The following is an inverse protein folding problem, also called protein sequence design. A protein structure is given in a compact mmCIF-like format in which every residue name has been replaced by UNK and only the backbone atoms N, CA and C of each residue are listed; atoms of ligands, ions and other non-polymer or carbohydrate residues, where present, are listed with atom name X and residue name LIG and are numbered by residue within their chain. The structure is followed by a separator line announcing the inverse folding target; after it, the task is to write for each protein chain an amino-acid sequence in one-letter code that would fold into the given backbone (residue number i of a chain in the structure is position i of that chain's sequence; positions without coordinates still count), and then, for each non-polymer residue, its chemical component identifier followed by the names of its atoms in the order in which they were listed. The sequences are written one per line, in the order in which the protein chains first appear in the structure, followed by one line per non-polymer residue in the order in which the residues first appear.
data_IF_934059229579
#
_entry.id   IF_934059229579
#
_cell.length_a   1.000
_cell.length_b   1.000
_cell.length_c   1.000
_cell.angle_alpha   90.00
_cell.angle_beta   90.00
_cell.angle_gamma   90.00
#
_symmetry.space_group_name_H-M   'P 1'
#
loop_
_entity.id
_entity.type
_entity.pdbx_description
1 polymer ?
#
# COMPACT_ATOMS: atom_id res chain seq x y z
N UNK A 1 -57.10 32.93 44.05
CA UNK A 1 -56.67 31.34 44.34
C UNK A 1 -55.89 30.76 43.40
N UNK A 2 -54.53 30.50 43.36
CA UNK A 2 -53.71 30.04 42.30
C UNK A 2 -54.04 28.86 41.71
N UNK A 3 -53.87 28.88 40.33
CA UNK A 3 -54.02 27.13 39.44
C UNK A 3 -52.73 26.62 39.67
N UNK A 4 -53.05 25.20 40.29
CA UNK A 4 -51.61 24.24 40.49
C UNK A 4 -51.25 23.58 39.17
N UNK A 5 -50.31 23.68 38.72
CA UNK A 5 -49.14 23.11 37.17
C UNK A 5 -48.98 21.80 38.28
N UNK A 6 -49.65 20.85 37.36
CA UNK A 6 -48.39 19.80 37.73
C UNK A 6 -47.07 19.73 36.77
N UNK A 7 -46.27 19.05 38.03
CA UNK A 7 -44.80 18.57 37.41
C UNK A 7 -44.73 17.38 36.89
N UNK A 8 -44.67 17.00 36.13
CA UNK A 8 -44.51 15.60 35.87
C UNK A 8 -43.00 15.80 35.88
N UNK A 9 -42.81 14.67 36.82
CA UNK A 9 -40.82 14.65 36.80
C UNK A 9 -40.47 13.58 36.02
N UNK A 10 -40.10 13.64 34.68
CA UNK A 10 -39.53 12.80 34.04
C UNK A 10 -38.02 12.24 34.55
N UNK A 11 -38.53 10.93 34.82
CA UNK A 11 -37.47 10.35 35.27
C UNK A 11 -36.31 10.06 34.14
N UNK A 12 -34.92 10.15 34.70
CA UNK A 12 -34.38 9.84 33.60
C UNK A 12 -33.41 8.66 33.56
N UNK A 13 -34.24 7.91 32.83
CA UNK A 13 -33.23 6.92 32.58
C UNK A 13 -31.80 7.15 31.87
N UNK A 14 -30.89 5.85 32.57
CA UNK A 14 -29.70 5.96 32.22
C UNK A 14 -29.78 5.44 30.37
N UNK A 15 -29.23 6.05 29.89
CA UNK A 15 -28.84 5.85 28.75
C UNK A 15 -28.04 4.71 28.50
N UNK A 16 -28.26 3.79 27.59
CA UNK A 16 -26.96 2.53 27.87
C UNK A 16 -26.20 2.40 26.90
N UNK A 17 -25.31 2.29 27.65
CA UNK A 17 -24.00 2.19 27.75
C UNK A 17 -23.89 1.23 25.93
N UNK A 18 -23.25 2.37 24.81
CA UNK A 18 -23.47 1.56 24.13
C UNK A 18 -21.97 0.33 24.02
N UNK A 19 -22.01 -1.04 23.93
CA UNK A 19 -21.30 -1.64 23.61
C UNK A 19 -21.07 -1.99 22.44
N UNK A 20 -19.41 -1.51 22.75
CA UNK A 20 -19.14 -1.75 21.35
C UNK A 20 -18.34 -2.69 21.46
N UNK A 21 -19.61 -3.55 20.21
CA UNK A 21 -19.30 -4.84 20.35
C UNK A 21 -17.94 -4.87 19.18
N UNK A 22 -16.68 -5.54 19.39
CA UNK A 22 -15.54 -5.51 18.85
C UNK A 22 -16.01 -6.92 18.23
N UNK A 23 -15.85 -6.58 16.69
CA UNK A 23 -15.47 -7.84 15.86
C UNK A 23 -13.80 -8.10 15.47
N UNK A 24 -14.16 -9.09 16.68
CA UNK A 24 -13.02 -9.64 15.88
C UNK A 24 -13.41 -10.71 14.71
N UNK A 25 -12.84 -10.51 13.46
CA UNK A 25 -13.37 -11.11 12.40
C UNK A 25 -11.47 -11.63 12.71
N UNK A 26 -11.54 -13.14 12.06
CA UNK A 26 -10.14 -14.06 11.63
C UNK A 26 -9.62 -13.34 10.49
N UNK A 27 -8.38 -13.04 10.75
CA UNK A 27 -7.69 -12.59 10.05
C UNK A 27 -7.47 -14.23 8.62
N UNK A 28 -7.98 -14.11 7.96
CA UNK A 28 -7.80 -15.25 6.84
C UNK A 28 -6.14 -14.54 6.15
N UNK A 29 -5.10 -15.40 6.39
CA UNK A 29 -3.88 -15.00 5.64
C UNK A 29 -3.51 -16.21 4.99
N UNK A 30 -4.39 -15.57 3.61
CA UNK A 30 -4.51 -16.52 2.24
C UNK A 30 -3.99 -15.33 1.37
N UNK A 31 -2.65 -14.95 1.68
CA UNK A 31 -1.83 -14.17 0.68
C UNK A 31 -1.29 -15.39 -0.07
N UNK A 32 -1.94 -16.32 -0.72
CA UNK A 32 -1.14 -17.09 -1.66
C UNK A 32 -1.12 -16.37 -2.66
N UNK A 33 -0.18 -16.21 -3.24
CA UNK A 33 -0.13 -15.72 -4.79
C UNK A 33 -0.08 -16.27 -5.83
N UNK A 34 -0.59 -16.19 -6.89
CA UNK A 34 -1.19 -17.22 -7.71
C UNK A 34 -0.05 -18.07 -8.26
N UNK A 35 0.39 -19.35 -8.47
CA UNK A 35 1.17 -20.05 -8.64
C UNK A 35 1.73 -19.37 -9.93
N UNK A 36 3.15 -19.82 -10.14
CA UNK A 36 3.85 -19.30 -11.09
C UNK A 36 3.81 -20.00 -12.39
N UNK A 37 3.75 -19.31 -13.17
CA UNK A 37 3.16 -20.25 -14.66
C UNK A 37 4.40 -20.99 -14.96
N UNK A 38 3.90 -22.31 -15.37
CA UNK A 38 4.61 -23.42 -15.68
C UNK A 38 5.33 -22.79 -17.29
N UNK A 39 6.68 -23.66 -17.37
CA UNK A 39 6.93 -23.44 -18.66
C UNK A 39 6.82 -23.93 -19.61
N UNK A 40 6.33 -23.39 -20.68
CA UNK A 40 6.33 -24.51 -22.20
C UNK A 40 6.80 -25.65 -22.36
N UNK A 41 6.11 -26.60 -23.09
CA UNK A 41 6.69 -28.12 -23.47
C UNK A 41 8.01 -27.45 -24.24
N UNK A 42 8.75 -28.48 -24.68
CA UNK A 42 10.39 -28.32 -25.45
C UNK A 42 10.06 -28.46 -26.62
N UNK A 43 8.52 -29.20 -27.32
CA UNK A 43 8.44 -29.25 -29.11
C UNK A 43 7.58 -27.53 -28.66
N UNK A 44 7.43 -26.88 -28.44
CA UNK A 44 6.78 -25.21 -29.01
C UNK A 44 7.61 -24.60 -28.98
N UNK A 45 8.90 -24.75 -28.79
CA UNK A 45 9.89 -23.83 -28.26
C UNK A 45 11.36 -23.70 -29.32
N UNK A 46 11.05 -22.69 -29.87
CA UNK A 46 12.60 -22.80 -30.54
C UNK A 46 13.15 -22.12 -30.06
N UNK A 47 14.52 -22.60 -29.92
CA UNK A 47 15.86 -22.16 -29.40
C UNK A 47 16.87 -21.50 -30.59
N UNK A 48 17.04 -20.34 -29.73
CA UNK A 48 18.25 -19.94 -31.07
C UNK A 48 19.64 -18.94 -30.38
N UNK A 49 20.55 -19.03 -30.60
CA UNK A 49 21.66 -18.63 -29.71
C UNK A 49 23.00 -17.77 -30.89
N UNK A 50 22.47 -16.40 -30.64
CA UNK A 50 23.56 -14.86 -31.04
C UNK A 50 24.86 -15.17 -30.43
N UNK A 51 26.11 -15.39 -31.39
CA UNK A 51 27.23 -14.80 -30.90
C UNK A 51 27.74 -13.07 -31.02
N UNK A 52 27.22 -12.48 -29.65
CA UNK A 52 27.78 -11.44 -29.70
C UNK A 52 28.75 -10.81 -29.51
N UNK A 53 29.28 -9.35 -29.76
CA UNK A 53 30.65 -9.24 -29.45
C UNK A 53 31.34 -8.78 -27.88
N UNK A 54 30.13 -8.94 -26.91
CA UNK A 54 30.64 -9.12 -25.62
C UNK A 54 30.33 -10.51 -24.74
N UNK A 55 30.82 -9.87 -23.79
CA UNK A 55 31.13 -11.34 -22.23
C UNK A 55 29.26 -11.88 -22.40
N UNK A 56 29.01 -13.07 -22.85
CA UNK A 56 28.35 -14.07 -22.69
C UNK A 56 26.86 -13.40 -23.89
N UNK A 57 26.92 -14.99 -24.20
CA UNK A 57 25.76 -14.29 -26.01
C UNK A 57 24.66 -14.28 -25.58
N UNK A 58 23.73 -13.49 -26.56
CA UNK A 58 22.29 -13.34 -26.61
C UNK A 58 21.62 -14.93 -26.88
N UNK A 59 20.84 -15.32 -25.58
CA UNK A 59 19.76 -16.54 -26.09
C UNK A 59 18.27 -15.93 -26.52
N UNK A 60 17.62 -16.57 -27.52
CA UNK A 60 16.62 -16.42 -27.91
C UNK A 60 15.99 -17.09 -27.95
N UNK A 61 14.65 -17.31 -27.39
CA UNK A 61 13.76 -18.20 -27.60
C UNK A 61 12.66 -17.81 -27.93
N UNK A 62 11.52 -18.40 -28.90
CA UNK A 62 10.48 -18.40 -29.63
C UNK A 62 9.68 -19.20 -29.30
N UNK A 63 8.25 -19.25 -29.17
CA UNK A 63 7.33 -19.77 -28.72
C UNK A 63 6.42 -19.86 -29.99
N UNK A 64 6.59 -21.12 -31.28
CA UNK A 64 6.04 -21.24 -32.10
C UNK A 64 4.56 -21.31 -32.66
N UNK A 65 3.72 -21.80 -31.96
CA UNK A 65 2.12 -21.11 -32.05
C UNK A 65 1.81 -19.89 -31.78
N UNK A 66 2.26 -19.23 -30.75
CA UNK A 66 1.98 -17.64 -30.43
C UNK A 66 2.69 -16.61 -31.33
N UNK A 67 4.14 -17.22 -31.53
CA UNK A 67 5.20 -16.01 -32.46
C UNK A 67 6.17 -15.05 -31.32
N UNK A 68 5.58 -15.32 -29.96
CA UNK A 68 6.44 -14.46 -28.47
C UNK A 68 8.21 -14.65 -29.40
N UNK A 69 8.56 -13.50 -29.17
CA UNK A 69 10.16 -13.91 -29.64
C UNK A 69 10.46 -12.96 -27.60
N UNK A 70 11.55 -13.68 -27.33
CA UNK A 70 12.25 -13.32 -25.76
C UNK A 70 13.55 -13.75 -25.82
N UNK A 71 14.31 -12.43 -25.97
CA UNK A 71 15.58 -12.30 -25.92
C UNK A 71 16.10 -12.05 -24.35
N UNK A 72 17.29 -13.17 -23.92
CA UNK A 72 17.97 -13.00 -22.59
C UNK A 72 19.78 -12.92 -22.58
N UNK A 73 19.99 -11.74 -21.98
CA UNK A 73 21.26 -11.72 -22.28
C UNK A 73 22.14 -11.16 -20.88
N UNK A 74 21.21 -11.59 -19.67
CA UNK A 74 21.30 -11.17 -17.80
C UNK A 74 22.70 -11.67 -17.48
N UNK A 75 23.18 -12.74 -18.26
CA UNK A 75 24.11 -13.44 -17.59
C UNK A 75 25.69 -13.80 -18.46
N UNK A 76 26.75 -14.04 -17.92
CA UNK A 76 27.67 -14.69 -18.73
C UNK A 76 27.58 -16.33 -19.33
N UNK A 77 26.32 -16.91 -18.29
CA UNK A 77 26.39 -18.45 -18.41
C UNK A 77 24.62 -18.38 -19.44
N UNK A 78 25.02 -19.58 -20.24
CA UNK A 78 24.15 -20.02 -21.44
C UNK A 78 23.12 -20.61 -20.72
N UNK A 79 23.58 -21.63 -19.87
CA UNK A 79 22.54 -22.27 -19.51
C UNK A 79 21.49 -21.67 -18.63
N UNK A 80 22.04 -20.23 -17.77
CA UNK A 80 21.41 -19.31 -16.96
C UNK A 80 20.36 -18.61 -17.61
N UNK A 81 20.77 -17.59 -18.58
CA UNK A 81 19.99 -17.32 -19.98
C UNK A 81 18.76 -17.97 -20.44
N UNK A 82 18.99 -19.18 -20.46
CA UNK A 82 18.03 -20.25 -21.18
C UNK A 82 17.07 -20.31 -19.97
N UNK A 83 17.15 -20.52 -18.93
CA UNK A 83 16.26 -20.78 -17.65
C UNK A 83 15.48 -19.26 -17.44
N UNK A 84 16.32 -18.05 -17.32
CA UNK A 84 15.44 -16.80 -17.38
C UNK A 84 14.75 -16.50 -18.78
N UNK A 85 14.81 -16.77 -19.60
CA UNK A 85 14.29 -16.97 -20.89
C UNK A 85 12.99 -17.90 -21.18
N UNK A 86 13.37 -18.55 -20.43
CA UNK A 86 12.34 -19.65 -20.42
C UNK A 86 10.97 -19.24 -18.98
N UNK A 87 11.28 -18.45 -18.17
CA UNK A 87 10.85 -17.56 -17.72
C UNK A 87 9.84 -16.57 -17.78
N UNK A 88 10.69 -15.76 -18.43
CA UNK A 88 10.06 -14.42 -19.05
C UNK A 88 9.23 -14.97 -20.55
N UNK A 89 9.51 -16.43 -20.85
CA UNK A 89 8.48 -16.51 -21.56
C UNK A 89 7.12 -16.93 -21.11
N UNK A 90 7.46 -17.69 -20.28
CA UNK A 90 6.02 -18.10 -19.58
C UNK A 90 5.13 -16.96 -18.72
N UNK A 91 5.82 -15.93 -18.54
CA UNK A 91 4.91 -14.79 -17.92
C UNK A 91 4.48 -14.32 -19.11
N UNK A 92 4.93 -14.05 -20.15
CA UNK A 92 4.45 -13.30 -21.17
C UNK A 92 3.25 -14.25 -22.18
N UNK A 93 3.34 -15.26 -22.00
CA UNK A 93 2.14 -16.58 -22.47
C UNK A 93 1.31 -15.99 -21.14
N UNK A 94 1.76 -15.89 -20.33
CA UNK A 94 0.69 -15.85 -18.85
C UNK A 94 -0.24 -14.30 -18.93
N UNK A 95 0.52 -13.51 -19.40
CA UNK A 95 -0.07 -12.16 -19.48
C UNK A 95 -0.97 -12.20 -21.15
N UNK A 96 -0.70 -13.00 -21.75
CA UNK A 96 -1.30 -12.93 -23.36
C UNK A 96 -2.30 -13.89 -22.71
N UNK A 97 -2.82 -15.23 -21.94
CA UNK A 97 -4.20 -15.92 -22.03
C UNK A 97 -4.64 -15.63 -20.87
N UNK A 98 -3.92 -14.48 -19.65
CA UNK A 98 -4.90 -14.67 -18.81
C UNK A 98 -4.96 -12.81 -18.29
N UNK A 99 -4.02 -12.10 -19.16
CA UNK A 99 -4.20 -10.58 -18.96
C UNK A 99 -4.21 -10.21 -17.26
N UNK A 100 -5.36 -9.41 -16.90
CA UNK A 100 -5.94 -8.48 -15.75
C UNK A 100 -5.29 -9.88 -14.94
N UNK A 101 -5.44 -11.39 -14.95
CA UNK A 101 -5.35 -12.08 -13.81
C UNK A 101 -4.29 -12.87 -13.63
N UNK A 102 -3.23 -12.29 -14.50
CA UNK A 102 -1.63 -13.20 -14.33
C UNK A 102 -1.45 -12.38 -13.98
N UNK A 103 -0.47 -13.52 -13.08
CA UNK A 103 0.58 -13.18 -12.34
C UNK A 103 1.24 -11.93 -11.81
N UNK A 104 1.53 -11.55 -12.95
CA UNK A 104 2.59 -10.12 -12.96
C UNK A 104 1.30 -9.27 -12.56
N UNK A 105 -0.07 -9.16 -12.85
CA UNK A 105 -0.93 -8.49 -12.79
C UNK A 105 -1.46 -7.95 -10.97
N UNK A 106 -1.63 -9.52 -10.59
CA UNK A 106 -1.98 -9.78 -9.51
C UNK A 106 -0.77 -8.85 -8.77
N UNK A 107 0.56 -9.29 -8.53
CA UNK A 107 1.81 -9.20 -7.67
C UNK A 107 1.76 -7.68 -8.11
N UNK A 108 1.49 -6.91 -9.07
CA UNK A 108 1.37 -4.97 -9.12
C UNK A 108 0.26 -4.61 -8.49
N UNK A 109 -1.15 -5.15 -8.35
CA UNK A 109 -1.78 -5.12 -7.49
C UNK A 109 -1.57 -4.82 -5.71
N UNK A 110 -1.12 -6.16 -5.80
CA UNK A 110 -0.94 -6.56 -4.33
C UNK A 110 -0.02 -5.35 -3.70
N UNK A 111 0.95 -5.39 -4.34
CA UNK A 111 2.00 -3.80 -4.23
C UNK A 111 1.63 -2.77 -4.50
N UNK A 112 0.61 -1.85 -5.43
CA UNK A 112 0.12 -1.14 -5.38
C UNK A 112 -1.00 -0.78 -3.76
N UNK A 113 -1.60 -1.53 -3.97
CA UNK A 113 -2.94 -1.77 -2.44
C UNK A 113 -1.65 -1.45 -1.12
N UNK A 114 -0.60 -2.29 -1.04
CA UNK A 114 0.21 -2.07 0.11
C UNK A 114 0.82 -0.51 0.17
N UNK A 115 1.23 -0.23 -0.99
CA UNK A 115 1.46 0.92 -0.96
C UNK A 115 0.82 2.54 -1.09
N UNK A 116 -0.71 2.34 -1.19
CA UNK A 116 -1.93 3.01 -0.58
C UNK A 116 -2.24 3.09 0.76
N UNK A 117 -2.01 1.88 1.38
CA UNK A 117 -2.24 1.71 2.54
C UNK A 117 -1.24 2.25 3.77
N UNK A 118 0.24 2.01 2.72
CA UNK A 118 1.12 2.86 3.88
C UNK A 118 1.26 4.31 3.50
N UNK A 119 0.71 4.52 2.49
CA UNK A 119 1.06 6.35 2.15
C UNK A 119 -0.72 6.69 3.04
N UNK A 120 -1.75 6.08 2.97
CA UNK A 120 -2.77 6.33 3.64
C UNK A 120 -2.17 6.73 5.46
N UNK A 121 -1.49 5.54 5.88
CA UNK A 121 -0.71 5.61 7.07
C UNK A 121 0.17 6.76 7.36
N UNK A 122 0.86 7.30 6.44
CA UNK A 122 1.69 8.17 6.84
C UNK A 122 0.77 9.66 6.96
N UNK A 123 0.31 9.75 6.39
CA UNK A 123 -1.11 11.19 6.19
C UNK A 123 -1.66 10.95 6.96
N UNK A 124 -1.94 10.03 7.75
CA UNK A 124 -2.87 10.78 9.08
C UNK A 124 -1.64 10.33 10.25
N UNK A 125 -0.87 11.04 10.17
CA UNK A 125 0.68 10.72 11.07
C UNK A 125 0.97 11.95 10.98
N UNK A 126 1.34 12.29 9.53
CA UNK A 126 1.46 13.63 9.61
C UNK A 126 0.52 14.95 9.58
N UNK A 127 -0.74 14.16 9.39
CA UNK A 127 -1.72 15.44 9.65
C UNK A 127 -1.43 15.69 11.47
N UNK A 128 -1.32 14.34 12.59
CA UNK A 128 -1.62 14.54 13.42
C UNK A 128 -0.47 15.65 14.06
N UNK A 129 0.41 15.25 13.64
CA UNK A 129 1.54 15.93 13.99
C UNK A 129 1.13 17.79 13.47
N UNK A 130 1.13 17.87 12.42
CA UNK A 130 0.60 19.06 12.27
C UNK A 130 -0.78 19.71 12.99
N UNK A 131 -1.27 19.16 13.63
CA UNK A 131 -2.45 19.11 14.78
C UNK A 131 -1.78 19.48 16.08
N UNK A 132 -0.78 18.61 16.59
CA UNK A 132 -0.68 19.01 17.90
C UNK A 132 0.27 19.92 17.50
N UNK A 133 1.56 20.40 16.71
CA UNK A 133 2.42 21.55 16.58
C UNK A 133 1.49 22.99 16.39
N UNK A 134 0.09 22.91 16.01
CA UNK A 134 -0.48 23.82 15.81
C UNK A 134 -1.31 23.69 17.38
N UNK A 135 -1.65 23.07 18.12
CA UNK A 135 -2.22 23.24 19.42
C UNK A 135 -0.66 23.73 20.19
N UNK A 136 0.41 23.63 20.25
CA UNK A 136 1.61 23.54 20.99
C UNK A 136 1.90 25.50 20.62
N UNK A 137 1.60 25.73 19.54
CA UNK A 137 2.09 27.25 18.80
C UNK A 137 1.27 28.02 19.63
N UNK A 138 -0.32 27.65 19.56
CA UNK A 138 -1.75 28.04 20.42
C UNK A 138 -1.46 28.85 22.00
N UNK A 139 -0.85 27.84 22.72
CA UNK A 139 -0.36 27.77 24.02
C UNK A 139 0.91 28.77 23.67
N UNK A 140 1.86 28.41 23.27
CA UNK A 140 2.65 29.05 23.59
C UNK A 140 2.42 30.52 23.30
N UNK A 141 1.61 31.18 22.43
CA UNK A 141 1.03 32.55 22.28
C UNK A 141 0.44 33.04 23.01
N UNK A 142 -0.46 31.94 23.95
CA UNK A 142 -1.18 32.48 24.69
C UNK A 142 -0.45 32.96 25.95
N UNK A 143 0.60 31.94 26.12
CA UNK A 143 1.95 32.04 27.71
C UNK A 143 2.21 33.68 27.09
N UNK A 144 2.96 33.73 25.92
CA UNK A 144 3.58 35.16 26.26
C UNK A 144 2.43 36.03 25.81
N UNK A 145 1.36 36.13 25.83
CA UNK A 145 0.20 37.08 26.12
C UNK A 145 0.40 37.81 27.28
N UNK A 146 0.07 36.57 28.17
CA UNK A 146 0.02 36.92 29.49
C UNK A 146 1.13 37.15 29.91
N UNK A 147 2.32 37.07 29.73
CA UNK A 147 3.86 37.39 30.47
C UNK A 147 3.82 39.09 30.13
N UNK A 148 3.05 39.29 28.85
CA UNK A 148 3.39 40.65 28.35
C UNK A 148 2.39 41.74 29.43
N UNK A 149 0.89 40.94 29.80
CA UNK A 149 -0.05 41.69 30.87
C UNK A 149 0.45 41.83 31.88
N UNK A 150 1.15 41.10 32.69
CA UNK A 150 1.71 40.92 33.77
C UNK A 150 2.88 42.10 34.00
N UNK A 151 3.65 42.44 32.91
CA UNK A 151 4.94 42.93 32.59
C UNK A 151 4.39 44.26 32.53
N UNK A 152 2.92 44.83 32.12
CA UNK A 152 2.89 45.73 31.91
C UNK A 152 2.14 46.70 33.24
N UNK A 153 1.76 45.72 34.56
CA UNK A 153 1.34 46.65 35.88
C UNK A 153 2.39 46.58 37.00
N UNK A 154 3.93 46.72 36.85
CA UNK A 154 4.53 46.60 37.67
C UNK A 154 5.29 48.14 37.34
N UNK A 155 4.76 49.00 36.58
CA UNK A 155 5.25 50.25 36.27
C UNK A 155 4.14 51.38 36.47
N UNK A 156 3.97 51.81 37.77
CA UNK A 156 3.51 53.12 38.00
C UNK A 156 3.42 53.25 39.41
N UNK A 157 4.42 53.18 40.46
CA UNK A 157 4.15 54.11 41.92
C UNK A 157 5.19 54.70 41.89
N UNK A 158 4.82 56.13 41.40
CA UNK A 158 5.74 57.53 41.73
C UNK A 158 4.94 58.18 42.76
#
# INVERSE_FOLDING_TARGET
MTPHFLRLTWSILPRPASFRLFTTSAALSKTILPPRPKHPPEHEIEEAFVKGSGPGGQKILKHIPTGIVVKSQATRSRSENRKIARNILAGRLDELYNGSESRAAVIADVKQRKRASAAKKSRRKDWAKTWKRKGEWKEEKKNKAKDKDKGKGKGKRQ
#
